data_IF_463086935476
#
_entry.id   IF_463086935476
#
_cell.length_a   1.000
_cell.length_b   1.000
_cell.length_c   1.000
_cell.angle_alpha   90.00
_cell.angle_beta   90.00
_cell.angle_gamma   90.00
#
_symmetry.space_group_name_H-M   'P 1'
#
loop_
_entity.id
_entity.type
_entity.pdbx_description
1 polymer ?
#
# COMPACT_ATOMS: atom_id res chain seq x y z
N UNK A 1 -16.39 -2.36 -23.98
CA UNK A 1 -17.21 -2.52 -22.41
C UNK A 1 -15.92 -2.89 -21.74
N UNK A 2 -15.43 -4.11 -21.83
CA UNK A 2 -14.22 -4.54 -21.05
C UNK A 2 -13.48 -4.32 -20.45
N UNK A 3 -12.68 -3.31 -21.38
CA UNK A 3 -11.44 -2.25 -21.18
C UNK A 3 -11.94 -1.07 -19.67
N UNK A 4 -12.82 -0.54 -20.41
CA UNK A 4 -13.34 0.63 -19.56
C UNK A 4 -13.53 0.49 -18.13
N UNK A 5 -14.33 -1.43 -17.96
CA UNK A 5 -14.59 -1.59 -16.54
C UNK A 5 -13.38 -1.90 -15.76
N UNK A 6 -12.68 -3.13 -16.34
CA UNK A 6 -11.43 -3.05 -16.25
C UNK A 6 -10.78 -2.01 -15.75
N UNK A 7 -10.63 -0.50 -15.97
CA UNK A 7 -9.83 0.24 -15.72
C UNK A 7 -10.41 1.05 -14.32
N UNK A 8 -11.79 0.86 -14.34
CA UNK A 8 -12.35 1.53 -13.47
C UNK A 8 -11.88 0.70 -12.39
N UNK A 9 -11.61 -0.70 -12.20
CA UNK A 9 -11.88 -1.57 -11.14
C UNK A 9 -10.09 -1.25 -10.74
N UNK A 10 -9.19 -1.50 -11.43
CA UNK A 10 -7.77 -1.11 -11.26
C UNK A 10 -7.86 0.26 -10.50
N UNK A 11 -8.29 1.60 -10.92
CA UNK A 11 -8.40 2.49 -10.47
C UNK A 11 -9.00 2.63 -9.09
N UNK A 12 -9.63 2.12 -8.75
CA UNK A 12 -10.61 2.05 -7.25
C UNK A 12 -9.33 1.42 -6.48
N UNK A 13 -8.84 0.12 -6.78
CA UNK A 13 -7.59 -0.28 -6.47
C UNK A 13 -6.63 0.30 -6.15
N UNK A 14 -6.17 0.82 -7.03
CA UNK A 14 -4.91 2.03 -6.48
C UNK A 14 -5.49 3.31 -5.75
N UNK A 15 -6.23 3.60 -5.85
CA UNK A 15 -6.51 5.14 -4.92
C UNK A 15 -6.77 4.06 -3.81
N UNK A 16 -7.71 3.28 -3.50
CA UNK A 16 -8.00 2.87 -2.26
C UNK A 16 -6.66 2.01 -1.35
N UNK A 17 -6.06 1.95 -1.85
CA UNK A 17 -4.33 1.30 -2.04
C UNK A 17 -3.88 2.60 -1.09
N UNK A 18 -4.08 3.83 -1.82
CA UNK A 18 -3.28 4.74 -1.44
C UNK A 18 -3.60 5.68 -0.32
N UNK A 19 -4.99 5.74 -0.24
CA UNK A 19 -5.98 6.02 1.26
C UNK A 19 -5.18 5.35 1.96
N UNK A 20 -5.56 3.55 2.03
CA UNK A 20 -5.24 3.18 3.41
C UNK A 20 -3.59 3.47 3.90
N UNK A 21 -2.76 3.66 2.86
CA UNK A 21 -1.55 3.58 2.82
C UNK A 21 -1.04 5.69 3.94
N UNK A 22 -1.78 6.47 3.57
CA UNK A 22 -2.13 7.89 4.03
C UNK A 22 -2.53 7.47 5.29
N UNK A 23 -4.03 7.00 5.51
CA UNK A 23 -4.05 6.30 6.80
C UNK A 23 -3.20 6.03 7.64
N UNK A 24 -2.52 4.55 7.36
CA UNK A 24 -1.54 4.26 8.34
C UNK A 24 -0.27 4.84 8.29
N UNK A 25 0.42 5.83 7.87
CA UNK A 25 0.88 7.15 7.59
C UNK A 25 0.56 8.14 8.83
N UNK A 26 -0.48 7.98 8.90
CA UNK A 26 -1.14 9.63 10.00
C UNK A 26 -1.58 8.77 11.12
N UNK A 27 -1.33 7.57 11.45
CA UNK A 27 -1.88 6.76 12.53
C UNK A 27 -0.96 6.14 13.68
N UNK A 28 0.47 5.93 12.94
CA UNK A 28 2.13 5.64 13.49
C UNK A 28 2.49 6.40 14.86
N UNK A 29 2.37 5.45 15.81
CA UNK A 29 2.87 6.02 17.18
C UNK A 29 4.64 5.79 16.56
N UNK A 30 4.88 7.07 17.49
CA UNK A 30 6.26 7.64 17.21
C UNK A 30 7.18 7.75 18.64
N UNK A 31 6.30 7.03 19.07
CA UNK A 31 7.32 7.14 20.64
C UNK A 31 7.71 6.07 21.15
N UNK A 32 8.96 5.89 21.75
CA UNK A 32 9.60 4.47 22.27
C UNK A 32 9.59 3.48 20.96
N UNK A 33 10.38 4.05 19.59
CA UNK A 33 10.83 3.05 18.55
C UNK A 33 12.28 2.64 18.77
N UNK A 34 12.13 1.33 17.95
CA UNK A 34 13.96 1.54 17.96
C UNK A 34 14.30 2.63 17.23
N UNK A 35 15.42 2.99 16.77
CA UNK A 35 16.03 3.83 15.76
C UNK A 35 16.01 3.56 14.34
N UNK A 36 16.15 2.56 13.89
CA UNK A 36 15.38 2.46 12.70
C UNK A 36 14.04 2.49 12.22
N UNK A 37 13.15 2.34 13.46
CA UNK A 37 12.10 2.31 13.16
C UNK A 37 11.12 3.86 13.21
N UNK A 38 10.82 4.30 12.13
CA UNK A 38 9.67 5.56 11.91
C UNK A 38 8.52 5.56 12.75
N UNK A 39 7.80 4.69 13.10
CA UNK A 39 6.52 4.72 13.87
C UNK A 39 6.15 3.32 13.38
N UNK A 40 5.66 2.58 14.37
CA UNK A 40 4.66 1.45 14.11
C UNK A 40 3.03 1.68 14.52
N UNK A 41 2.57 0.76 14.39
CA UNK A 41 1.02 0.82 14.73
C UNK A 41 0.40 -0.92 14.78
N UNK A 42 -0.96 -0.80 15.54
CA UNK A 42 -1.33 -1.92 15.82
C UNK A 42 -2.65 -1.77 15.17
N UNK A 43 -3.30 -2.82 14.23
CA UNK A 43 -4.35 -3.05 13.24
C UNK A 43 -5.04 -4.04 12.99
N UNK A 44 -6.64 -4.37 13.21
CA UNK A 44 -7.48 -5.25 13.26
C UNK A 44 -8.20 -4.98 12.00
N UNK A 45 -8.17 -6.61 11.70
CA UNK A 45 -8.87 -6.23 10.08
C UNK A 45 -9.32 -7.96 10.25
N UNK A 46 -10.97 -8.43 10.07
CA UNK A 46 -11.06 -9.80 9.77
C UNK A 46 -11.22 -10.96 11.08
N UNK A 47 -10.93 -10.16 12.17
CA UNK A 47 -10.75 -11.35 13.39
C UNK A 47 -9.05 -11.20 13.56
N UNK A 48 -8.27 -10.74 12.73
CA UNK A 48 -6.98 -10.91 12.49
C UNK A 48 -6.47 -9.63 13.38
N UNK A 49 -5.12 -9.64 14.26
CA UNK A 49 -4.14 -8.79 14.36
C UNK A 49 -3.15 -8.24 13.79
N UNK A 50 -2.58 -7.12 13.50
CA UNK A 50 -1.26 -7.02 12.67
C UNK A 50 -0.59 -6.02 13.63
N UNK A 51 0.98 -6.21 13.62
CA UNK A 51 1.75 -5.30 14.20
C UNK A 51 2.89 -4.50 12.58
N UNK A 52 2.47 -3.25 12.19
CA UNK A 52 3.38 -2.77 11.59
C UNK A 52 3.98 -2.16 12.11
N UNK A 53 5.17 -2.46 11.84
CA UNK A 53 6.46 -1.20 11.52
C UNK A 53 6.67 -0.26 10.16
N UNK A 54 7.15 0.87 10.21
CA UNK A 54 7.56 1.68 8.94
C UNK A 54 8.80 1.85 9.47
N UNK A 55 9.87 1.70 8.54
CA UNK A 55 11.16 1.77 8.74
C UNK A 55 11.48 3.01 8.38
N UNK A 56 12.65 3.83 8.59
CA UNK A 56 12.87 5.41 8.28
C UNK A 56 13.75 5.28 6.84
N UNK A 57 14.31 4.07 7.01
CA UNK A 57 15.25 3.82 5.49
C UNK A 57 14.87 2.56 5.02
N UNK A 58 15.19 2.31 3.46
CA UNK A 58 15.78 0.82 3.00
C UNK A 58 16.16 -0.18 4.39
N UNK A 59 15.40 -1.41 4.59
CA UNK A 59 16.08 -2.25 5.42
C UNK A 59 17.21 -2.68 4.93
N UNK A 60 18.34 -3.32 5.29
CA UNK A 60 19.82 -3.41 5.01
C UNK A 60 19.29 -5.03 4.27
N UNK A 61 18.27 -5.93 4.67
CA UNK A 61 17.31 -7.35 4.32
C UNK A 61 15.90 -7.03 4.39
N UNK A 62 15.66 -7.13 2.63
CA UNK A 62 14.47 -6.99 2.69
C UNK A 62 13.85 -8.84 2.79
N UNK A 63 12.57 -8.89 3.20
CA UNK A 63 12.09 -9.73 3.99
C UNK A 63 11.19 -10.56 2.61
N UNK A 64 11.37 -11.81 2.20
CA UNK A 64 10.76 -12.92 1.61
C UNK A 64 9.87 -13.70 1.79
N UNK A 65 8.26 -13.29 1.81
CA UNK A 65 8.03 -12.45 0.08
C UNK A 65 7.71 -11.60 0.76
N UNK A 66 8.27 -10.28 -0.03
CA UNK A 66 7.90 -8.69 -0.12
C UNK A 66 6.72 -8.72 -0.78
N UNK A 67 5.25 -8.13 -0.13
CA UNK A 67 4.36 -7.79 -0.38
C UNK A 67 4.11 -6.42 -0.86
N UNK A 68 4.33 -6.42 -2.11
CA UNK A 68 4.52 -4.92 -2.89
C UNK A 68 3.33 -4.40 -3.65
N UNK A 69 2.49 -3.45 -3.40
CA UNK A 69 1.03 -3.25 -4.02
C UNK A 69 1.36 -2.19 -5.24
N UNK A 70 2.22 -2.72 -6.33
CA UNK A 70 2.71 -1.97 -7.60
C UNK A 70 1.56 -1.96 -8.46
N UNK A 71 0.71 -3.04 -8.40
CA UNK A 71 0.13 -3.75 -9.82
C UNK A 71 -1.25 -3.13 -9.90
N UNK A 72 -1.74 -2.56 -9.06
CA UNK A 72 -2.76 -1.65 -9.29
C UNK A 72 -2.46 -0.26 -10.04
N UNK A 73 -1.57 -0.05 -9.30
CA UNK A 73 -0.74 1.60 -10.48
C UNK A 73 -0.47 1.11 -11.77
N UNK A 74 -0.14 0.54 -11.62
CA UNK A 74 0.64 0.12 -13.64
C UNK A 74 -0.24 -0.36 -14.43
N UNK A 75 -1.57 -1.03 -13.61
CA UNK A 75 -2.79 -1.73 -14.77
C UNK A 75 -3.86 -0.34 -14.60
N UNK A 76 -3.75 0.69 -13.69
CA UNK A 76 -4.43 1.98 -14.39
C UNK A 76 -3.65 2.93 -14.94
N UNK A 77 -2.35 2.56 -15.39
CA UNK A 77 -1.52 3.93 -15.97
C UNK A 77 -1.47 2.90 -17.51
N UNK A 78 -1.40 1.75 -17.24
CA UNK A 78 -1.61 1.10 -18.64
C UNK A 78 -2.83 0.74 -19.68
N UNK A 79 -4.23 0.68 -18.52
CA UNK A 79 -5.15 0.54 -18.91
C UNK A 79 -5.57 2.21 -19.51
N UNK A 80 -5.54 2.85 -18.88
CA UNK A 80 -5.91 4.01 -19.16
C UNK A 80 -5.16 4.52 -20.56
N UNK A 81 -3.66 4.23 -20.78
CA UNK A 81 -3.30 5.04 -22.13
C UNK A 81 -3.77 3.89 -22.94
N UNK A 82 -4.84 2.71 -22.63
CA UNK A 82 -5.08 1.90 -23.66
C UNK A 82 -6.57 2.77 -23.88
N UNK A 83 -7.01 3.45 -23.83
CA UNK A 83 -8.37 3.67 -23.35
C UNK A 83 -8.24 5.36 -24.32
N UNK A 84 -7.31 6.06 -24.51
CA UNK A 84 -6.81 7.15 -25.48
C UNK A 84 -6.73 6.60 -27.02
N UNK A 85 -6.37 5.47 -27.58
CA UNK A 85 -6.75 4.93 -28.26
C UNK A 85 -7.86 4.56 -29.20
#
# INVERSE_FOLDING_TARGET
MSLKLFHVVVGIAWIGASFYFNWLENKLNRVGNRDEIAGHLWAVHGGGFYYLEKYKKYPENLPEPLHWFKWEAYFTWISGILLLS
#
